data_IF_627812072857
#
_entry.id   IF_627812072857
#
_cell.length_a   1.000
_cell.length_b   1.000
_cell.length_c   1.000
_cell.angle_alpha   90.00
_cell.angle_beta   90.00
_cell.angle_gamma   90.00
#
_symmetry.space_group_name_H-M   'P 1'
#
loop_
_entity.id
_entity.type
_entity.pdbx_description
1 polymer ?
#
# COMPACT_ATOMS: atom_id res chain seq x y z
N UNK A 1 11.13 -17.41 -0.03
CA UNK A 1 11.36 -16.22 -0.21
C UNK A 1 12.01 -15.30 0.47
N UNK A 2 12.69 -14.40 0.44
CA UNK A 2 13.91 -14.05 1.25
C UNK A 2 12.85 -12.48 1.76
N UNK A 3 13.25 -12.27 3.50
CA UNK A 3 12.51 -10.97 3.81
C UNK A 3 12.52 -9.64 3.04
N UNK A 4 13.56 -9.77 2.69
CA UNK A 4 13.82 -7.79 1.46
C UNK A 4 13.15 -8.30 0.48
N UNK A 5 12.83 -9.54 -0.73
CA UNK A 5 11.97 -9.62 -1.59
C UNK A 5 10.26 -9.27 -1.23
N UNK A 6 10.41 -9.73 0.22
CA UNK A 6 8.61 -9.96 0.63
C UNK A 6 8.51 -8.61 0.67
N UNK A 7 9.75 -7.92 1.64
CA UNK A 7 9.49 -6.27 2.05
C UNK A 7 9.36 -5.26 0.65
N UNK A 8 10.08 -5.80 -0.66
CA UNK A 8 10.10 -4.68 -1.67
C UNK A 8 8.70 -4.91 -2.24
N UNK A 9 8.04 -6.50 -2.86
CA UNK A 9 6.90 -6.66 -3.04
C UNK A 9 5.49 -5.64 -2.48
N UNK A 10 6.03 -5.59 -1.07
CA UNK A 10 5.13 -4.65 -0.55
C UNK A 10 5.00 -3.17 -0.97
N UNK A 11 6.39 -2.73 -1.21
CA UNK A 11 6.51 -1.28 -1.47
C UNK A 11 6.06 -1.19 -2.68
N UNK A 12 6.28 -2.02 -3.71
CA UNK A 12 5.85 -1.78 -4.96
C UNK A 12 4.37 -1.59 -5.22
N UNK A 13 3.84 -2.55 -4.21
CA UNK A 13 1.93 -2.55 -4.68
C UNK A 13 1.86 -1.49 -3.83
N UNK A 14 2.29 -0.85 -2.48
CA UNK A 14 2.26 1.04 -2.28
C UNK A 14 2.14 1.75 -3.18
N UNK A 15 3.59 1.75 -3.96
CA UNK A 15 3.85 3.08 -4.99
C UNK A 15 2.39 2.78 -5.84
N UNK A 16 2.45 1.80 -6.34
CA UNK A 16 1.45 1.04 -7.15
C UNK A 16 -0.37 1.72 -7.01
N UNK A 17 -0.55 2.09 -5.84
CA UNK A 17 -1.61 2.33 -5.13
C UNK A 17 -1.87 3.84 -5.33
N UNK A 18 -0.59 4.44 -5.47
CA UNK A 18 -0.43 5.98 -5.37
C UNK A 18 0.08 6.58 -6.27
N UNK A 19 0.75 6.23 -7.60
CA UNK A 19 1.96 6.28 -8.25
C UNK A 19 0.80 5.80 -9.81
N UNK A 20 1.16 6.82 -10.92
CA UNK A 20 1.36 6.00 -12.00
C UNK A 20 2.14 5.11 -12.48
N UNK A 21 3.33 4.95 -12.32
CA UNK A 21 4.61 4.26 -12.41
C UNK A 21 5.57 3.78 -11.07
N UNK A 22 6.21 2.83 -11.29
CA UNK A 22 7.18 3.03 -10.56
C UNK A 22 8.21 3.83 -10.88
N UNK A 23 8.20 4.02 -12.22
CA UNK A 23 9.33 5.24 -12.66
C UNK A 23 9.19 6.64 -12.04
N UNK A 24 7.35 6.74 -12.38
CA UNK A 24 7.06 8.12 -11.52
C UNK A 24 7.58 8.29 -10.55
N UNK A 25 7.64 7.62 -9.33
CA UNK A 25 7.81 7.28 -8.13
C UNK A 25 9.62 7.45 -7.95
N UNK A 26 10.44 6.67 -8.70
CA UNK A 26 11.57 6.92 -7.95
C UNK A 26 12.47 7.94 -8.81
N UNK A 27 11.98 8.35 -9.97
CA UNK A 27 12.19 9.35 -10.74
C UNK A 27 11.80 10.81 -9.82
N UNK A 28 10.82 10.52 -9.64
CA UNK A 28 10.57 12.12 -8.67
C UNK A 28 10.71 12.39 -7.46
N UNK A 29 10.27 10.94 -6.56
CA UNK A 29 10.77 11.29 -5.24
C UNK A 29 11.60 11.02 -5.21
N UNK A 30 12.14 10.01 -5.66
CA UNK A 30 13.73 9.59 -4.76
C UNK A 30 14.91 9.82 -5.51
N UNK A 31 14.72 10.56 -6.76
CA UNK A 31 15.67 10.96 -7.32
C UNK A 31 16.57 10.34 -8.17
N UNK A 32 16.42 9.37 -8.15
CA UNK A 32 17.52 8.10 -8.77
C UNK A 32 17.45 7.44 -10.16
N UNK A 33 18.39 6.77 -10.49
CA UNK A 33 18.64 6.01 -11.95
C UNK A 33 17.10 4.21 -11.68
N UNK A 34 16.67 4.07 -12.92
CA UNK A 34 15.89 3.11 -13.07
C UNK A 34 17.00 1.62 -12.52
N UNK A 35 18.50 1.96 -12.81
CA UNK A 35 19.54 1.10 -12.33
C UNK A 35 19.60 0.73 -11.04
N UNK A 36 19.58 2.20 -10.09
CA UNK A 36 19.77 2.10 -8.78
C UNK A 36 18.62 1.64 -8.13
N UNK A 37 16.85 1.56 -8.69
CA UNK A 37 16.01 1.22 -8.46
C UNK A 37 15.70 -0.16 -8.09
N UNK A 38 16.40 -0.94 -9.85
CA UNK A 38 16.46 -2.19 -9.89
C UNK A 38 17.70 -3.07 -8.86
N UNK A 39 18.33 -2.69 -8.60
CA UNK A 39 19.91 -3.03 -7.92
C UNK A 39 18.97 -2.98 -6.19
N UNK A 40 18.37 -1.84 -6.06
CA UNK A 40 17.76 -2.36 -4.83
C UNK A 40 16.71 -3.17 -4.19
N UNK A 41 15.76 -3.07 -5.60
CA UNK A 41 14.49 -4.38 -5.83
C UNK A 41 15.30 -5.62 -5.49
N UNK A 42 16.67 -5.86 -6.08
CA UNK A 42 17.15 -7.29 -6.20
C UNK A 42 17.98 -7.62 -4.90
N UNK A 43 18.18 -6.31 -4.22
CA UNK A 43 18.41 -6.88 -2.47
C UNK A 43 20.09 -6.78 -3.03
N UNK A 44 21.02 -6.14 -4.07
CA UNK A 44 21.81 -5.72 -4.76
C UNK A 44 22.86 -4.81 -3.88
N UNK A 45 22.08 -3.54 -3.87
CA UNK A 45 22.60 -2.50 -3.52
C UNK A 45 21.54 -1.88 -2.35
N UNK A 46 21.52 -1.51 -1.37
CA UNK A 46 20.47 -0.20 -0.32
C UNK A 46 20.66 0.75 -0.73
N UNK A 47 19.32 1.45 -0.75
CA UNK A 47 19.07 3.02 -1.08
C UNK A 47 19.98 3.47 -0.04
N UNK A 48 20.10 5.24 -0.04
CA UNK A 48 20.66 6.32 0.45
C UNK A 48 19.29 6.21 1.93
N UNK A 49 19.92 6.88 3.01
CA UNK A 49 19.12 6.52 4.48
C UNK A 49 17.61 7.58 4.01
N UNK A 50 17.71 8.55 3.38
CA UNK A 50 16.96 9.67 2.62
C UNK A 50 15.80 9.19 2.08
N UNK A 51 16.05 8.37 1.24
CA UNK A 51 15.22 7.61 0.34
C UNK A 51 14.14 6.11 0.42
N UNK A 52 14.94 5.99 1.80
CA UNK A 52 14.48 4.92 3.10
C UNK A 52 13.50 5.60 3.42
N UNK A 53 13.52 6.58 3.79
CA UNK A 53 12.73 7.74 4.42
C UNK A 53 12.01 8.03 3.99
N UNK A 54 11.62 8.41 2.50
CA UNK A 54 10.71 8.77 1.61
C UNK A 54 9.76 7.00 1.08
N UNK A 55 10.12 5.93 1.05
CA UNK A 55 9.70 4.46 0.85
C UNK A 55 9.00 4.84 2.60
N UNK A 56 9.17 5.11 3.47
CA UNK A 56 8.52 5.29 4.47
C UNK A 56 7.63 5.65 4.72
N UNK A 57 7.41 6.99 3.88
CA UNK A 57 6.27 7.73 4.02
C UNK A 57 4.80 7.17 3.03
N UNK A 58 5.49 6.20 2.47
CA UNK A 58 4.57 5.32 1.48
C UNK A 58 2.97 5.27 2.70
N UNK A 59 3.91 4.37 3.64
CA UNK A 59 3.28 3.92 4.73
C UNK A 59 2.37 4.44 5.44
N UNK A 60 1.65 4.68 6.73
CA UNK A 60 1.60 5.55 8.29
C UNK A 60 2.68 4.40 8.91
N UNK A 61 2.96 4.59 10.46
CA UNK A 61 4.13 4.01 11.22
C UNK A 61 3.35 2.68 11.42
N UNK A 62 2.06 2.74 11.76
CA UNK A 62 1.48 1.52 11.45
C UNK A 62 1.66 0.68 10.95
N UNK A 63 1.35 0.73 9.04
CA UNK A 63 1.23 0.01 8.13
C UNK A 63 2.80 -0.07 7.72
N UNK A 64 4.00 0.83 8.39
CA UNK A 64 5.17 0.20 7.89
C UNK A 64 5.86 -0.87 9.10
N UNK A 65 5.48 -1.15 9.87
CA UNK A 65 5.71 -1.83 10.84
C UNK A 65 5.22 -2.84 10.71
N UNK A 66 3.63 -3.50 10.34
CA UNK A 66 3.02 -4.10 9.42
C UNK A 66 3.97 -4.54 8.34
N UNK A 67 4.39 -3.84 7.21
CA UNK A 67 4.71 -4.34 6.19
C UNK A 67 6.62 -5.27 6.52
N UNK A 68 7.05 -4.43 7.31
CA UNK A 68 8.23 -5.28 8.34
C UNK A 68 8.13 -6.84 9.00
N UNK A 69 6.72 -6.67 9.84
CA UNK A 69 6.37 -7.88 10.41
C UNK A 69 6.45 -8.91 9.30
N UNK A 70 5.37 -8.49 8.24
CA UNK A 70 5.25 -9.49 7.39
C UNK A 70 6.36 -9.87 6.32
N UNK A 71 6.83 -9.17 6.34
CA UNK A 71 8.23 -9.43 5.69
C UNK A 71 9.27 -10.77 6.30
N UNK A 72 9.02 -10.10 7.40
CA UNK A 72 9.82 -11.31 8.77
C UNK A 72 9.30 -12.56 8.47
N UNK A 73 7.82 -12.48 8.85
CA UNK A 73 6.69 -13.77 8.71
C UNK A 73 7.10 -14.63 7.25
N UNK A 74 7.26 -13.81 5.85
CA UNK A 74 7.55 -14.63 4.90
C UNK A 74 9.17 -15.71 4.97
N UNK A 75 9.80 -15.26 6.12
CA UNK A 75 11.13 -16.27 6.05
C UNK A 75 10.79 -17.37 6.22
N UNK A 76 9.65 -17.59 7.29
CA UNK A 76 9.63 -18.96 7.96
C UNK A 76 8.33 -19.17 7.64
N UNK A 77 7.07 -18.45 7.51
CA UNK A 77 5.64 -18.80 7.14
C UNK A 77 5.87 -18.95 5.30
N UNK A 78 5.88 -20.43 4.65
CA UNK A 78 5.10 -20.50 3.19
C UNK A 78 4.27 -20.03 2.57
N UNK A 79 3.12 -20.09 3.72
CA UNK A 79 1.71 -19.18 3.23
C UNK A 79 2.09 -17.75 2.76
N UNK A 80 2.71 -17.12 3.73
CA UNK A 80 3.40 -15.91 3.31
C UNK A 80 4.21 -15.31 2.56
N UNK A 81 5.22 -16.10 2.54
CA UNK A 81 6.19 -16.39 1.16
C UNK A 81 5.73 -16.23 0.25
N UNK A 82 4.27 -16.87 0.12
CA UNK A 82 3.83 -17.41 -1.52
C UNK A 82 3.47 -16.11 -1.96
N UNK A 83 2.33 -15.09 -1.18
CA UNK A 83 1.51 -13.96 -1.53
C UNK A 83 1.84 -13.08 -0.41
N UNK A 84 2.74 -12.29 -0.24
CA UNK A 84 3.01 -11.49 1.11
C UNK A 84 2.22 -9.93 0.98
N UNK A 85 1.61 -9.59 -0.59
CA UNK A 85 1.01 -8.90 -0.21
C UNK A 85 -0.26 -8.91 -0.07
N UNK A 86 -0.54 -10.03 -0.69
CA UNK A 86 -2.37 -10.55 -0.50
C UNK A 86 -2.56 -10.49 1.33
N UNK A 87 -1.14 -10.71 2.43
CA UNK A 87 -0.84 -10.85 3.27
C UNK A 87 -1.63 -10.04 3.87
N UNK A 88 -0.37 -8.72 3.29
CA UNK A 88 -0.44 -7.24 4.33
C UNK A 88 -1.80 -6.89 3.91
N UNK A 89 -2.58 -6.97 2.54
CA UNK A 89 -3.62 -6.42 2.74
C UNK A 89 -5.01 -7.14 3.08
N UNK A 90 -5.06 -9.02 3.46
CA UNK A 90 -5.56 -9.01 4.28
C UNK A 90 -5.62 -8.55 5.56
N UNK A 91 -4.57 -8.79 6.68
CA UNK A 91 -4.06 -7.69 7.66
C UNK A 91 -4.59 -6.53 7.83
N UNK A 92 -4.27 -6.04 6.70
CA UNK A 92 -4.67 -4.17 6.97
C UNK A 92 -6.51 -4.39 6.90
N UNK A 93 -7.12 -5.17 5.77
CA UNK A 93 -8.53 -5.22 6.20
C UNK A 93 -9.14 -5.64 7.67
N UNK A 94 -8.19 -7.06 7.78
CA UNK A 94 -8.62 -7.49 9.15
C UNK A 94 -8.41 -6.63 10.38
N UNK A 95 -7.27 -5.81 10.60
CA UNK A 95 -6.97 -4.81 11.49
C UNK A 95 -7.84 -3.50 11.44
N UNK A 96 -8.25 -3.23 10.71
CA UNK A 96 -9.23 -2.10 10.38
C UNK A 96 -10.91 -2.61 11.13
N UNK A 97 -11.41 -3.92 10.11
CA UNK A 97 -12.32 -4.31 10.97
C UNK A 97 -12.55 -4.63 12.28
N UNK A 98 -11.55 -4.85 12.78
CA UNK A 98 -10.99 -4.92 14.52
C UNK A 98 -11.53 -3.40 15.23
N UNK A 99 -10.74 -3.05 14.38
CA UNK A 99 -10.68 -1.52 15.24
C UNK A 99 -12.11 -0.57 15.04
N UNK A 100 -12.81 -0.39 14.17
CA UNK A 100 -13.69 -0.32 13.66
C UNK A 100 -14.99 -0.61 15.25
N UNK A 101 -15.24 -1.87 15.72
CA UNK A 101 -15.66 -1.99 16.83
C UNK A 101 -15.07 -2.03 18.22
N UNK A 102 -14.00 -1.00 18.44
CA UNK A 102 -13.78 -0.06 19.32
C UNK A 102 -14.41 1.07 19.37
N UNK A 103 -14.75 1.98 20.65
CA UNK A 103 -15.49 3.08 21.06
C UNK A 103 -14.49 4.40 20.47
N UNK A 104 -12.88 4.19 20.83
CA UNK A 104 -12.25 4.97 20.33
C UNK A 104 -11.72 4.96 18.71
N UNK A 105 -12.20 4.74 18.29
CA UNK A 105 -11.96 4.61 16.49
C UNK A 105 -12.52 6.04 16.04
N UNK A 106 -11.73 6.44 14.56
CA UNK A 106 -12.24 7.46 14.25
C UNK A 106 -11.43 6.73 12.49
N UNK A 107 -12.91 7.17 11.85
CA UNK A 107 -13.14 7.01 9.92
C UNK A 107 -13.15 7.90 9.70
N UNK A 108 -12.48 8.21 8.68
CA UNK A 108 -13.05 9.66 7.49
C UNK A 108 -12.53 9.17 6.46
N UNK A 109 -13.26 9.61 5.36
CA UNK A 109 -12.53 9.44 3.95
C UNK A 109 -11.69 10.80 3.53
N UNK A 110 -10.59 10.45 2.60
CA UNK A 110 -9.84 11.76 2.73
C UNK A 110 -9.41 11.13 1.05
N UNK A 111 -9.67 12.55 0.05
CA UNK A 111 -9.13 12.80 -1.15
C UNK A 111 -7.70 12.37 -1.74
N UNK A 112 -6.98 11.56 -2.34
CA UNK A 112 -5.87 11.12 -2.42
C UNK A 112 -5.40 12.90 -3.57
N UNK A 113 -3.90 12.95 -2.77
CA UNK A 113 -3.37 13.80 -3.96
C UNK A 113 -3.38 14.04 -5.40
N UNK A 114 -3.36 14.81 -5.80
CA UNK A 114 -3.56 15.13 -7.13
C UNK A 114 -2.68 15.77 -8.01
N UNK A 115 -1.40 15.07 -8.78
CA UNK A 115 -0.50 15.93 -9.97
C UNK A 115 -0.56 15.31 -10.88
N UNK A 116 -1.02 15.74 -11.75
CA UNK A 116 -1.24 15.77 -13.47
C UNK A 116 0.21 14.78 -13.81
N UNK A 117 0.48 14.03 -13.92
CA UNK A 117 1.11 12.56 -14.46
C UNK A 117 2.41 11.92 -13.58
N UNK A 118 1.93 12.26 -12.07
CA UNK A 118 2.41 11.60 -11.18
C UNK A 118 1.42 11.08 -10.10
N UNK A 119 0.39 11.07 -9.68
CA UNK A 119 -0.70 10.39 -8.92
C UNK A 119 -1.78 9.70 -10.00
N UNK A 120 -2.29 8.70 -9.53
CA UNK A 120 -3.35 8.41 -10.16
C UNK A 120 -4.75 9.18 -9.56
N UNK A 121 -5.24 9.47 -10.81
CA UNK A 121 -6.66 10.40 -10.33
C UNK A 121 -7.88 9.59 -9.31
N UNK A 122 -8.72 9.71 -9.02
CA UNK A 122 -9.61 9.23 -8.95
C UNK A 122 -9.82 8.20 -7.23
N UNK A 123 -8.33 8.58 -6.85
CA UNK A 123 -8.41 7.73 -5.18
C UNK A 123 -9.15 8.30 -4.46
N UNK A 124 -9.68 7.33 -4.01
CA UNK A 124 -10.08 7.70 -2.36
C UNK A 124 -9.83 7.26 -1.59
N UNK A 125 -9.36 7.59 -0.14
CA UNK A 125 -8.74 6.67 0.43
C UNK A 125 -9.92 6.54 2.43
N UNK A 126 -9.48 5.55 2.64
CA UNK A 126 -10.41 5.44 3.92
C UNK A 126 -9.36 4.96 5.23
N UNK A 127 -9.30 6.16 5.66
CA UNK A 127 -8.63 6.39 7.17
C UNK A 127 -9.04 5.58 8.20
N UNK A 128 -8.60 4.77 8.82
CA UNK A 128 -9.16 4.02 9.70
C UNK A 128 -8.01 4.44 11.02
N UNK A 129 -8.36 5.55 12.20
CA UNK A 129 -7.48 5.78 13.23
C UNK A 129 -7.77 5.21 14.77
N UNK A 130 -7.36 4.17 15.90
CA UNK A 130 -7.43 4.07 16.87
C UNK A 130 -6.47 4.77 17.91
N UNK A 131 -6.84 5.55 18.72
CA UNK A 131 -6.50 6.86 19.84
C UNK A 131 -6.21 6.26 21.16
N UNK A 132 -5.23 6.07 21.82
CA UNK A 132 -4.64 5.53 22.65
C UNK A 132 -4.80 6.78 23.81
N UNK A 133 -5.97 7.62 23.93
CA UNK A 133 -5.95 8.32 25.05
C UNK A 133 -5.22 9.95 24.77
N UNK A 134 -4.38 9.73 23.85
CA UNK A 134 -3.52 10.76 23.72
C UNK A 134 -3.14 11.07 22.09
N UNK A 135 -3.26 12.83 21.88
CA UNK A 135 -3.73 13.23 20.05
C UNK A 135 -3.12 13.17 19.51
N UNK A 136 -1.57 12.85 19.46
CA UNK A 136 -0.63 12.53 18.45
C UNK A 136 -0.11 11.06 18.43
N UNK A 137 -0.81 9.99 19.48
CA UNK A 137 -0.24 8.73 19.74
C UNK A 137 -1.29 8.10 18.90
N UNK A 138 -1.37 7.64 17.55
CA UNK A 138 -2.43 7.24 17.24
C UNK A 138 -1.91 5.94 16.04
N UNK A 139 -2.46 4.65 16.10
CA UNK A 139 -2.09 3.68 15.01
C UNK A 139 -2.91 4.27 14.00
N UNK A 140 -2.60 3.95 12.31
CA UNK A 140 -3.70 4.31 11.77
C UNK A 140 -3.49 3.86 10.46
N UNK A 141 -4.43 3.02 9.67
CA UNK A 141 -4.43 2.30 8.39
C UNK A 141 -5.22 3.02 7.24
N UNK A 142 -4.38 2.68 6.19
CA UNK A 142 -5.32 3.79 4.89
C UNK A 142 -5.71 2.99 3.78
N UNK A 143 -7.46 2.72 3.57
CA UNK A 143 -7.38 1.77 2.54
C UNK A 143 -7.29 2.51 1.51
N UNK A 144 -6.85 2.65 0.28
CA UNK A 144 -7.15 3.12 -0.98
C UNK A 144 -8.03 2.33 -1.76
N UNK A 145 -8.78 3.49 -2.51
CA UNK A 145 -9.86 3.20 -3.33
C UNK A 145 -9.69 3.41 -4.94
N UNK A 146 -9.12 3.05 -5.84
CA UNK A 146 -9.73 3.31 -7.03
C UNK A 146 -10.82 3.55 -7.72
N UNK A 147 -11.19 4.34 -8.55
CA UNK A 147 -11.94 4.26 -9.18
C UNK A 147 -13.52 4.37 -8.68
N UNK A 148 -13.81 4.84 -7.36
CA UNK A 148 -14.48 5.28 -6.86
C UNK A 148 -14.88 6.55 -5.72
N UNK A 149 -15.88 7.39 -6.14
CA UNK A 149 -15.52 8.78 -5.92
C UNK A 149 -16.46 9.06 -4.71
N UNK A 150 -15.82 9.52 -3.98
CA UNK A 150 -16.72 10.29 -2.63
C UNK A 150 -18.00 11.03 -2.75
N UNK A 151 -18.59 11.08 -3.77
CA UNK A 151 -20.04 11.31 -4.18
C UNK A 151 -20.77 10.12 -4.09
N UNK A 152 -20.12 8.87 -4.84
CA UNK A 152 -20.76 7.25 -4.69
C UNK A 152 -20.86 6.73 -3.47
N UNK A 153 -19.80 6.99 -2.18
CA UNK A 153 -19.87 5.94 -1.07
C UNK A 153 -20.60 6.75 -0.04
N UNK A 154 -20.95 8.11 -0.64
CA UNK A 154 -22.15 9.01 0.96
C UNK A 154 -20.62 9.10 2.12
N UNK A 155 -21.14 10.23 2.40
CA UNK A 155 -20.38 11.08 3.25
C UNK A 155 -20.88 10.82 5.09
N UNK A 156 -21.72 9.35 5.58
CA UNK A 156 -22.25 9.10 6.53
C UNK A 156 -21.30 8.13 7.12
N UNK A 157 -21.29 7.72 8.65
CA UNK A 157 -20.51 7.18 9.28
C UNK A 157 -21.15 5.70 8.72
N UNK A 158 -22.35 5.41 8.33
CA UNK A 158 -23.00 4.38 8.27
C UNK A 158 -22.05 3.45 7.05
N UNK A 159 -22.35 4.30 6.07
CA UNK A 159 -21.73 4.17 4.74
C UNK A 159 -20.24 3.10 4.59
N UNK A 160 -19.32 4.09 5.75
CA UNK A 160 -18.20 4.46 5.81
C UNK A 160 -18.19 2.14 6.97
N UNK A 161 -18.52 2.19 7.55
CA UNK A 161 -18.77 1.14 8.19
C UNK A 161 -19.57 -0.26 7.48
N UNK A 162 -20.46 0.09 6.73
CA UNK A 162 -20.85 -0.78 5.85
C UNK A 162 -20.08 -1.30 4.74
N UNK A 163 -19.21 -0.27 3.99
CA UNK A 163 -17.87 -0.57 2.80
C UNK A 163 -17.04 -1.27 3.96
N UNK A 164 -16.14 -0.99 4.95
CA UNK A 164 -15.90 -2.08 5.24
C UNK A 164 -16.12 -3.49 6.12
N UNK A 165 -17.65 -3.56 6.67
CA UNK A 165 -18.29 -4.76 6.75
C UNK A 165 -18.42 -5.60 5.31
N UNK A 166 -18.93 -5.29 4.06
CA UNK A 166 -19.03 -5.26 2.99
C UNK A 166 -18.16 -6.81 2.93
N UNK A 167 -17.87 -8.29 2.80
CA UNK A 167 -17.57 -8.81 1.91
C UNK A 167 -16.80 -8.60 0.32
N UNK A 168 -17.89 -8.14 -0.54
CA UNK A 168 -17.92 -8.06 -1.35
C UNK A 168 -16.38 -6.66 -2.25
N UNK A 169 -16.87 -5.67 -1.44
CA UNK A 169 -16.09 -4.73 -1.38
C UNK A 169 -14.84 -4.66 -0.52
N UNK A 170 -14.76 -6.03 0.42
CA UNK A 170 -12.66 -6.46 0.53
C UNK A 170 -12.59 -7.11 -0.59
N UNK A 171 -13.40 -7.99 -1.18
CA UNK A 171 -12.73 -9.18 -1.88
C UNK A 171 -12.55 -8.19 -3.06
N UNK A 172 -13.12 -6.77 -3.49
CA UNK A 172 -12.57 -6.05 -4.90
C UNK A 172 -11.32 -5.74 -4.08
N UNK A 173 -10.77 -5.01 -3.51
CA UNK A 173 -9.95 -4.18 -2.36
C UNK A 173 -9.24 -5.47 -2.69
N UNK A 174 -9.06 -6.79 -1.90
CA UNK A 174 -7.89 -7.18 -2.57
C UNK A 174 -7.59 -7.60 -4.04
N UNK A 175 -8.71 -8.15 -5.06
CA UNK A 175 -8.85 -8.07 -5.76
C UNK A 175 -7.74 -7.33 -7.25
N UNK A 176 -8.27 -6.11 -6.21
CA UNK A 176 -7.49 -4.91 -6.74
C UNK A 176 -5.65 -4.76 -6.54
N UNK A 177 -5.47 -4.94 -5.53
CA UNK A 177 -4.45 -5.32 -4.70
C UNK A 177 -3.17 -6.09 -5.89
N UNK A 178 -4.08 -7.45 -6.37
CA UNK A 178 -3.60 -8.19 -6.77
C UNK A 178 -3.11 -7.37 -8.34
N UNK A 179 -4.20 -7.39 -9.20
CA UNK A 179 -4.60 -7.27 -10.33
C UNK A 179 -3.16 -5.85 -10.70
N UNK A 180 -3.12 -5.51 -9.29
CA UNK A 180 -1.70 -4.13 -10.14
C UNK A 180 -0.46 -5.02 -9.69
N UNK A 181 -0.36 -6.51 -9.74
CA UNK A 181 0.87 -7.36 -9.73
C UNK A 181 0.84 -8.56 -11.03
N UNK A 182 1.16 -7.34 -12.53
CA UNK A 182 1.51 -7.81 -13.37
C UNK A 182 3.39 -7.26 -12.98
N UNK A 183 4.55 -8.15 -13.04
CA UNK A 183 5.37 -8.31 -13.02
C UNK A 183 5.46 -7.35 -14.75
N UNK A 184 6.11 -6.33 -14.52
CA UNK A 184 6.76 -5.56 -15.87
C UNK A 184 7.70 -6.68 -16.46
N UNK A 185 7.30 -7.65 -17.45
CA UNK A 185 8.16 -8.30 -17.82
C UNK A 185 8.92 -7.71 -18.82
N UNK A 186 10.20 -7.68 -18.67
CA UNK A 186 11.57 -7.30 -19.58
C UNK A 186 11.26 -7.66 -20.82
N UNK A 187 10.07 -7.29 -21.85
CA UNK A 187 10.15 -7.13 -23.23
C UNK A 187 10.83 -5.80 -23.58
N UNK A 188 12.10 -5.47 -23.12
CA UNK A 188 12.41 -4.89 -23.99
C UNK A 188 14.21 -5.80 -24.51
N UNK A 189 13.23 -6.68 -24.98
CA UNK A 189 14.49 -7.50 -25.92
C UNK A 189 14.09 -8.53 -26.92
N UNK A 190 13.88 -8.14 -28.27
CA UNK A 190 13.60 -8.54 -29.65
C UNK A 190 12.73 -8.25 -30.11
N UNK A 191 13.11 -7.23 -30.56
CA UNK A 191 13.16 -6.94 -32.07
C UNK A 191 14.41 -6.24 -33.03
N UNK A 192 15.09 -7.00 -33.12
CA UNK A 192 16.27 -7.18 -34.52
C UNK A 192 15.97 -7.93 -35.80
N UNK A 193 14.92 -7.24 -36.36
CA UNK A 193 15.22 -8.02 -37.52
C UNK A 193 15.41 -6.79 -38.55
#
# INVERSE_FOLDING_TARGET
>A
MKMHEAFVLIVVNAIRERYLSEKAFYTQELGISGQSWTRWKNGERGLKSENMQKISMLFTDYEWMLAHKIARNAEVLPEVASDPVAEYLRLKVQIANHWIRQENVRVEWKTAAVSKGKFKENVTILRIATNYGSWSYQDIIEIRIVGITHKQIGTKKQGLLEWIRDEKAQQKYLEYGKNVFIPENDSEEKFNV
#
